data_IF_759336421933
#
_entry.id   IF_759336421933
#
_cell.length_a   1.000
_cell.length_b   1.000
_cell.length_c   1.000
_cell.angle_alpha   90.00
_cell.angle_beta   90.00
_cell.angle_gamma   90.00
#
_symmetry.space_group_name_H-M   'P 1'
#
loop_
_entity.id
_entity.type
_entity.pdbx_description
1 polymer ?
#
# COMPACT_ATOMS: atom_id res chain seq x y z
N UNK A 1 -1.77 35.16 -40.46
CA UNK A 1 -0.15 34.37 -40.08
C UNK A 1 0.62 34.60 -39.20
N UNK A 2 0.18 35.48 -38.05
CA UNK A 2 0.44 35.69 -36.58
C UNK A 2 -0.22 34.69 -35.50
N UNK A 3 -1.39 34.48 -35.71
CA UNK A 3 -1.98 33.59 -34.50
C UNK A 3 -1.27 32.24 -34.07
N UNK A 4 -1.11 31.14 -35.41
CA UNK A 4 -0.55 30.12 -35.61
C UNK A 4 0.71 29.96 -34.56
N UNK A 5 1.63 30.89 -34.72
CA UNK A 5 3.01 30.65 -34.01
C UNK A 5 2.79 31.03 -32.40
N UNK A 6 1.47 32.00 -31.54
CA UNK A 6 1.28 31.84 -30.65
C UNK A 6 0.53 30.73 -29.68
N UNK A 7 -0.55 29.82 -30.57
CA UNK A 7 -0.70 28.61 -30.64
C UNK A 7 0.42 27.75 -29.76
N UNK A 8 1.28 27.73 -30.78
CA UNK A 8 2.00 26.69 -30.50
C UNK A 8 2.80 26.70 -29.39
N UNK A 9 3.25 28.22 -29.08
CA UNK A 9 4.05 28.36 -28.29
C UNK A 9 3.99 28.17 -26.54
N UNK A 10 2.69 28.34 -26.61
CA UNK A 10 1.90 28.11 -25.32
C UNK A 10 1.70 26.49 -25.33
N UNK A 11 1.49 25.41 -26.29
CA UNK A 11 1.50 23.98 -25.66
C UNK A 11 2.97 23.84 -25.50
N UNK A 12 4.23 24.65 -25.99
CA UNK A 12 5.39 23.91 -25.68
C UNK A 12 5.96 23.97 -24.15
N UNK A 13 4.99 25.30 -23.80
CA UNK A 13 5.67 26.17 -22.45
C UNK A 13 4.72 25.51 -21.18
N UNK A 14 3.25 24.96 -21.15
CA UNK A 14 2.39 24.38 -20.64
C UNK A 14 2.91 22.64 -20.06
N UNK A 15 3.78 22.27 -21.42
CA UNK A 15 4.04 20.82 -21.46
C UNK A 15 5.09 20.44 -19.98
N UNK A 16 6.33 21.10 -19.70
CA UNK A 16 6.80 21.14 -18.38
C UNK A 16 5.96 21.17 -16.81
N UNK A 17 5.12 22.29 -16.54
CA UNK A 17 4.23 22.02 -15.81
C UNK A 17 3.35 20.78 -16.09
N UNK A 18 2.43 20.30 -16.91
CA UNK A 18 1.58 19.36 -16.74
C UNK A 18 2.31 17.88 -16.31
N UNK A 19 3.93 17.96 -17.22
CA UNK A 19 4.72 16.69 -16.43
C UNK A 19 4.92 16.87 -15.31
N UNK A 20 5.50 18.28 -14.56
CA UNK A 20 5.65 17.71 -12.94
C UNK A 20 4.83 18.30 -12.22
N UNK A 21 3.51 18.84 -12.51
CA UNK A 21 2.12 18.21 -11.77
C UNK A 21 1.99 16.77 -11.86
N UNK A 22 1.92 15.80 -12.94
CA UNK A 22 1.93 14.38 -12.84
C UNK A 22 2.81 13.66 -11.83
N UNK A 23 3.80 14.18 -11.87
CA UNK A 23 5.05 13.37 -11.01
C UNK A 23 4.64 13.95 -9.36
N UNK A 24 4.25 15.16 -9.28
CA UNK A 24 3.96 15.56 -7.51
C UNK A 24 2.43 14.54 -7.58
N UNK A 25 1.74 14.62 -8.28
CA UNK A 25 0.39 13.65 -7.95
C UNK A 25 0.86 12.24 -7.47
N UNK A 26 1.82 11.03 -8.49
CA UNK A 26 1.99 10.20 -8.29
C UNK A 26 2.79 10.10 -7.47
N UNK A 27 3.82 11.22 -6.77
CA UNK A 27 4.06 10.65 -5.64
C UNK A 27 3.80 10.83 -4.53
N UNK A 28 2.64 11.64 -4.21
CA UNK A 28 1.69 11.86 -2.80
C UNK A 28 0.30 10.58 -3.21
N UNK A 29 0.35 10.13 -4.16
CA UNK A 29 -0.44 8.46 -4.11
C UNK A 29 0.49 7.52 -3.90
N UNK A 30 1.83 7.53 -4.00
CA UNK A 30 2.95 6.72 -3.53
C UNK A 30 3.10 6.77 -1.91
N UNK A 31 2.83 7.58 -1.37
CA UNK A 31 3.28 8.00 -0.04
C UNK A 31 2.10 7.76 0.43
N UNK A 32 0.58 7.83 0.35
CA UNK A 32 -1.18 7.71 0.72
C UNK A 32 -0.56 5.83 0.54
N UNK A 33 -0.16 5.22 -0.41
CA UNK A 33 0.06 3.74 -0.23
C UNK A 33 0.84 3.18 0.44
N UNK A 34 2.19 3.31 0.64
CA UNK A 34 2.76 3.65 1.79
C UNK A 34 2.56 3.84 3.39
N UNK A 35 1.37 4.72 3.54
CA UNK A 35 0.59 4.98 4.88
C UNK A 35 0.03 4.00 4.99
N UNK A 36 -1.06 3.49 3.64
CA UNK A 36 -2.11 2.57 4.49
C UNK A 36 -1.18 0.90 4.23
N UNK A 37 -0.29 1.03 4.07
CA UNK A 37 0.63 -0.54 4.72
C UNK A 37 1.43 -0.18 5.98
N UNK A 38 1.48 0.91 6.47
CA UNK A 38 1.92 1.11 7.70
C UNK A 38 0.80 0.87 8.65
N UNK A 39 -0.39 1.62 8.36
CA UNK A 39 -1.64 1.32 9.29
C UNK A 39 -1.97 0.06 9.45
N UNK A 40 -1.65 -0.61 8.23
CA UNK A 40 -1.69 -1.91 8.53
C UNK A 40 -0.92 -3.06 9.59
N UNK A 41 0.54 -2.58 9.76
CA UNK A 41 1.46 -2.66 10.87
C UNK A 41 0.54 -2.60 12.22
N UNK A 42 0.49 -1.30 12.05
CA UNK A 42 -0.16 -0.25 13.36
C UNK A 42 -1.46 -1.26 14.13
N UNK A 43 -2.30 -1.94 13.15
CA UNK A 43 -3.18 -2.73 13.16
C UNK A 43 -3.00 -3.88 14.18
N UNK A 44 -1.77 -4.11 13.92
CA UNK A 44 -1.57 -5.83 14.45
C UNK A 44 -0.20 -5.94 15.38
N UNK A 45 0.63 -4.76 15.62
CA UNK A 45 1.23 -4.71 16.73
C UNK A 45 1.12 -5.75 18.15
N UNK A 46 -0.18 -5.64 18.18
CA UNK A 46 -0.60 -6.08 19.45
C UNK A 46 -1.03 -7.13 19.63
N UNK A 47 -0.91 -7.51 18.30
CA UNK A 47 -1.37 -9.68 18.05
C UNK A 47 0.58 -10.22 17.70
N UNK A 48 1.47 -9.25 17.42
CA UNK A 48 2.54 -9.71 17.43
C UNK A 48 3.50 -9.90 18.57
N UNK A 49 3.35 -8.53 19.22
CA UNK A 49 4.26 -8.48 20.18
C UNK A 49 3.47 -9.08 21.56
N UNK A 50 1.94 -9.18 21.87
CA UNK A 50 1.66 -9.49 23.63
C UNK A 50 1.45 -10.71 23.68
N UNK A 51 1.35 -12.13 24.63
CA UNK A 51 0.86 -13.01 24.34
C UNK A 51 -0.36 -12.67 24.87
N UNK A 52 -1.40 -13.17 24.25
CA UNK A 52 -2.81 -13.35 24.94
C UNK A 52 -3.93 -13.59 23.81
N UNK A 53 -5.01 -13.62 24.05
CA UNK A 53 -6.33 -13.48 23.03
C UNK A 53 -6.80 -12.07 22.58
N UNK A 54 -6.65 -11.79 20.91
CA UNK A 54 -7.35 -10.94 20.42
C UNK A 54 -7.80 -10.86 19.35
N UNK A 55 -9.00 -9.74 18.84
CA UNK A 55 -9.88 -9.73 17.83
C UNK A 55 -8.96 -9.87 17.03
N UNK A 56 -9.15 -10.85 15.42
CA UNK A 56 -8.50 -11.18 14.51
C UNK A 56 -8.69 -9.77 13.89
N UNK A 57 -7.99 -8.94 13.32
CA UNK A 57 -7.55 -7.89 12.18
C UNK A 57 -6.72 -8.28 11.35
N UNK A 58 -6.07 -9.54 11.20
CA UNK A 58 -5.84 -10.59 9.71
C UNK A 58 -6.69 -9.76 8.85
N UNK A 59 -8.14 -10.17 8.28
CA UNK A 59 -8.91 -9.74 7.44
C UNK A 59 -8.76 -8.71 7.21
N UNK A 60 -8.94 -7.71 7.90
CA UNK A 60 -9.21 -6.10 7.71
C UNK A 60 -7.14 -5.58 7.29
N UNK A 61 -6.02 -6.06 7.78
CA UNK A 61 -5.10 -5.59 7.01
C UNK A 61 -4.92 -6.68 5.94
N UNK A 62 -5.29 -7.52 5.26
CA UNK A 62 -5.64 -8.05 4.29
C UNK A 62 -6.26 -7.36 2.97
N UNK A 63 -7.01 -6.46 3.50
CA UNK A 63 -7.74 -5.69 2.96
C UNK A 63 -7.62 -4.31 2.59
N UNK A 64 -6.77 -4.27 3.63
CA UNK A 64 -6.03 -2.60 3.47
C UNK A 64 -4.71 -2.57 2.48
N UNK A 65 -4.03 -3.76 2.60
CA UNK A 65 -2.92 -4.23 1.44
C UNK A 65 -3.86 -4.21 0.02
N UNK A 66 -4.47 -5.10 -0.36
CA UNK A 66 -5.45 -4.99 -1.35
C UNK A 66 -5.78 -3.83 -1.89
N UNK A 67 -6.40 -2.71 -0.75
CA UNK A 67 -6.30 -1.00 -1.21
C UNK A 67 -5.33 -0.43 -1.61
N UNK A 68 -4.31 -1.01 -0.77
CA UNK A 68 -2.88 0.01 -1.21
C UNK A 68 -1.81 -0.67 -2.76
N UNK A 69 -2.39 -1.87 -2.95
CA UNK A 69 -2.20 -2.12 -4.42
C UNK A 69 -2.87 -1.46 -5.38
N UNK A 70 -3.84 -1.20 -5.00
CA UNK A 70 -4.93 -0.43 -6.25
C UNK A 70 -3.95 0.73 -6.29
N UNK A 71 -4.16 1.41 -5.09
CA UNK A 71 -3.65 3.08 -5.28
C UNK A 71 -2.24 2.89 -5.70
N UNK A 72 -1.04 1.94 -5.49
CA UNK A 72 0.27 2.08 -5.94
C UNK A 72 0.44 1.48 -7.64
N UNK A 73 -1.29 1.06 -8.43
CA UNK A 73 -1.35 0.59 -9.54
C UNK A 73 -1.57 2.26 -10.42
N UNK A 74 -2.21 2.65 -9.81
CA UNK A 74 -2.96 4.22 -9.97
C UNK A 74 -1.99 5.25 -9.85
N UNK A 75 -0.81 5.12 -8.98
CA UNK A 75 0.22 6.19 -9.12
C UNK A 75 1.35 5.78 -10.22
N UNK A 76 1.53 4.54 -10.24
CA UNK A 76 2.19 3.93 -11.40
C UNK A 76 1.67 4.19 -12.83
N UNK A 77 0.15 3.74 -13.09
CA UNK A 77 -0.53 4.80 -14.12
C UNK A 77 -0.23 6.28 -14.44
N UNK A 78 -0.39 7.06 -13.52
CA UNK A 78 0.12 8.21 -13.55
C UNK A 78 1.30 8.89 -13.64
N UNK A 79 2.01 7.81 -13.22
CA UNK A 79 3.88 8.16 -13.08
C UNK A 79 4.16 7.57 -14.55
N UNK A 80 3.40 7.22 -15.43
CA UNK A 80 3.92 6.65 -17.20
C UNK A 80 3.93 5.12 -16.33
N UNK A 81 3.89 4.22 -17.66
CA UNK A 81 3.97 2.75 -17.33
C UNK A 81 6.05 2.73 -17.45
N UNK A 82 6.24 3.51 -18.06
CA UNK A 82 7.89 3.62 -18.54
C UNK A 82 8.86 4.26 -17.76
N UNK A 83 8.08 4.76 -16.56
CA UNK A 83 8.76 5.41 -15.56
C UNK A 83 9.49 4.65 -14.74
N UNK A 84 10.82 4.58 -14.64
CA UNK A 84 12.15 3.73 -13.91
C UNK A 84 11.69 3.90 -12.44
N UNK A 85 11.22 5.65 -11.80
CA UNK A 85 10.81 6.05 -10.57
C UNK A 85 9.60 5.66 -10.09
N UNK A 86 8.28 5.29 -11.27
CA UNK A 86 7.05 5.03 -10.63
C UNK A 86 7.53 3.45 -10.56
N UNK A 87 7.90 2.65 -10.90
CA UNK A 87 8.77 1.00 -11.09
C UNK A 87 9.26 0.69 -9.44
N UNK A 88 10.59 1.91 -9.49
CA UNK A 88 10.92 1.63 -8.06
C UNK A 88 10.18 2.19 -7.15
N UNK A 89 9.20 3.13 -6.56
CA UNK A 89 8.25 3.23 -6.16
C UNK A 89 7.37 1.86 -5.76
N UNK A 90 7.18 1.01 -6.35
CA UNK A 90 5.83 0.17 -7.17
C UNK A 90 6.94 -1.00 -6.34
N UNK A 91 8.08 -1.46 -6.66
CA UNK A 91 8.94 -2.39 -5.84
C UNK A 91 9.55 -1.85 -4.46
N UNK A 92 9.41 -0.91 -3.62
CA UNK A 92 9.39 -0.34 -2.49
C UNK A 92 8.22 -0.57 -1.77
N UNK A 93 6.77 -0.30 -2.00
CA UNK A 93 5.50 -0.61 -1.97
C UNK A 93 5.76 -1.97 -1.63
N UNK A 94 5.63 -2.82 -2.58
CA UNK A 94 5.89 -4.42 -2.98
C UNK A 94 6.86 -5.51 -1.86
N UNK A 95 7.96 -4.70 -1.94
CA UNK A 95 9.23 -4.96 -0.44
C UNK A 95 7.83 -4.96 0.80
N UNK A 96 7.54 -4.12 1.28
CA UNK A 96 7.00 -3.58 2.26
C UNK A 96 5.32 -4.50 2.30
N UNK A 97 5.03 -4.69 1.73
CA UNK A 97 3.65 -5.70 1.63
C UNK A 97 4.25 -7.51 1.55
N UNK A 98 5.43 -7.69 1.35
CA UNK A 98 6.12 -9.17 1.47
C UNK A 98 6.28 -9.37 2.78
N UNK A 99 7.22 -8.11 2.94
CA UNK A 99 7.04 -8.51 4.20
C UNK A 99 6.26 -8.66 5.59
N UNK A 100 4.82 -7.36 5.03
CA UNK A 100 3.84 -7.80 5.55
C UNK A 100 3.12 -8.90 5.65
N UNK A 101 2.81 -9.54 4.56
CA UNK A 101 2.90 -10.90 4.42
C UNK A 101 3.26 -12.30 5.11
N UNK A 102 4.54 -12.14 4.90
CA UNK A 102 5.19 -12.87 5.93
C UNK A 102 5.11 -12.82 7.09
N UNK A 103 5.14 -11.65 7.77
CA UNK A 103 4.42 -12.18 8.85
C UNK A 103 3.06 -12.14 9.41
N UNK A 104 1.91 -11.94 8.61
CA UNK A 104 0.59 -12.41 8.52
C UNK A 104 0.13 -13.74 8.34
N UNK A 105 1.31 -14.76 7.30
CA UNK A 105 0.92 -16.19 7.01
C UNK A 105 0.74 -16.85 7.73
N UNK A 106 1.15 -17.09 9.19
CA UNK A 106 0.71 -17.62 10.45
C UNK A 106 -0.54 -17.19 10.98
N UNK A 107 -1.42 -16.22 11.03
CA UNK A 107 -2.34 -15.45 10.92
C UNK A 107 -3.45 -15.78 10.19
N UNK A 108 -2.94 -15.82 8.98
CA UNK A 108 -4.13 -16.01 7.89
C UNK A 108 -5.02 -17.51 8.16
N UNK A 109 -4.29 -18.68 8.45
CA UNK A 109 -4.49 -20.13 9.21
C UNK A 109 -5.85 -19.84 9.86
N UNK A 110 -5.71 -18.48 10.97
CA UNK A 110 -7.16 -18.60 11.21
C UNK A 110 -8.19 -17.43 10.86
N UNK A 111 -8.18 -17.23 10.06
CA UNK A 111 -8.68 -16.68 8.81
C UNK A 111 -10.83 -16.87 9.60
N UNK A 112 -11.00 -17.83 9.99
CA UNK A 112 -11.91 -18.18 9.85
C UNK A 112 -12.82 -18.02 11.41
N UNK A 113 -11.72 -17.78 11.94
CA UNK A 113 -12.01 -17.84 13.75
C UNK A 113 -11.91 -15.80 13.86
N UNK A 114 -12.84 -15.58 15.03
CA UNK A 114 -13.15 -14.05 15.46
C UNK A 114 -11.47 -13.47 16.49
N UNK A 115 -10.95 -14.73 16.98
CA UNK A 115 -9.87 -14.55 17.82
C UNK A 115 -8.43 -15.20 17.37
N UNK A 116 -7.75 -14.55 17.85
CA UNK A 116 -6.04 -15.35 17.89
C UNK A 116 -5.21 -15.12 18.76
N UNK A 117 -4.50 -15.79 19.32
CA UNK A 117 -3.51 -15.64 20.65
C UNK A 117 -1.95 -16.43 20.32
N UNK A 118 -1.31 -15.48 20.69
CA UNK A 118 0.17 -15.94 20.26
C UNK A 118 0.50 -17.16 21.90
N UNK A 119 1.01 -18.09 21.64
CA UNK A 119 1.39 -18.69 22.40
C UNK A 119 3.06 -18.39 22.59
N UNK A 120 3.93 -19.25 23.80
CA UNK A 120 4.79 -18.72 24.28
C UNK A 120 5.68 -19.65 23.18
N UNK A 121 5.77 -20.43 22.85
CA UNK A 121 6.15 -21.44 22.00
C UNK A 121 6.20 -20.57 20.49
N UNK A 122 5.77 -19.25 20.64
CA UNK A 122 5.14 -18.87 18.99
C UNK A 122 4.48 -19.82 18.06
N UNK A 123 3.70 -20.19 18.53
CA UNK A 123 2.43 -21.03 17.77
C UNK A 123 1.49 -20.16 17.82
N UNK A 124 0.08 -19.92 16.93
CA UNK A 124 -0.57 -19.71 17.11
C UNK A 124 -1.87 -20.37 17.90
N UNK A 125 -2.87 -19.96 18.39
CA UNK A 125 -4.12 -20.20 18.69
C UNK A 125 -5.37 -19.69 18.07
N UNK A 126 -6.31 -20.58 17.49
CA UNK A 126 -7.10 -19.80 16.94
C UNK A 126 -8.56 -20.28 17.77
N UNK A 127 -9.46 -19.10 18.08
CA UNK A 127 -10.89 -19.30 18.93
C UNK A 127 -12.24 -18.95 18.48
N UNK A 128 -13.46 -19.36 18.77
CA UNK A 128 -14.44 -18.19 18.10
C UNK A 128 -15.10 -17.70 19.24
N UNK A 129 -15.52 -16.32 20.18
CA UNK A 129 -15.27 -15.76 21.48
C UNK A 129 -17.32 -16.22 21.33
N UNK A 130 -18.02 -16.96 20.62
CA UNK A 130 -19.35 -16.65 19.99
C UNK A 130 -19.86 -18.75 20.59
#
# INVERSE_FOLDING_TARGET
MNEEHSATQREVALEPFARAARGCTAALVFAFAVLVVLFSFLGTIEMESFPGLRDNLAPLAVYALGFATLVAVGGLALSGWRSYGGWAAVACVGVLMALRMWTLAPMLHCWSYDSVGRNGDGSYNCVNRG
#
